data_IF_873972039794
#
_entry.id   IF_873972039794
#
_cell.length_a   1.000
_cell.length_b   1.000
_cell.length_c   1.000
_cell.angle_alpha   90.00
_cell.angle_beta   90.00
_cell.angle_gamma   90.00
#
_symmetry.space_group_name_H-M   'P 1'
#
loop_
_entity.id
_entity.type
_entity.pdbx_description
1 polymer ?
#
# COMPACT_ATOMS: atom_id res chain seq x y z
N UNK A 1 14.96 2.51 -6.11
CA UNK A 1 14.35 2.71 -7.54
C UNK A 1 12.82 2.87 -7.52
N UNK A 2 12.38 4.16 -7.64
CA UNK A 2 10.61 4.72 -7.45
C UNK A 2 10.12 3.57 -8.10
N UNK A 3 8.98 2.98 -7.17
CA UNK A 3 8.45 1.87 -7.52
C UNK A 3 7.39 2.51 -8.23
N UNK A 4 7.34 3.22 -9.07
CA UNK A 4 5.76 3.61 -9.71
C UNK A 4 5.27 2.97 -9.94
N UNK A 5 3.75 2.62 -9.96
CA UNK A 5 2.38 2.52 -10.31
C UNK A 5 2.13 2.61 -11.59
N UNK A 6 2.39 1.92 -12.74
CA UNK A 6 2.06 2.38 -14.25
C UNK A 6 0.74 1.89 -14.84
N UNK A 7 0.27 0.75 -13.79
CA UNK A 7 -0.62 -0.19 -14.55
C UNK A 7 -1.60 -0.72 -13.35
N UNK A 8 -2.81 -1.04 -13.44
CA UNK A 8 -3.82 -1.92 -12.61
C UNK A 8 -2.54 -3.10 -11.92
N UNK A 9 -2.60 -4.07 -12.70
CA UNK A 9 -1.22 -5.51 -12.25
C UNK A 9 -0.61 -4.80 -11.36
N UNK A 10 0.32 -3.57 -10.85
CA UNK A 10 1.42 -3.25 -10.21
C UNK A 10 0.48 -3.30 -9.15
N UNK A 11 -0.72 -2.53 -9.03
CA UNK A 11 -1.19 -2.12 -7.32
C UNK A 11 -1.63 -3.55 -7.08
N UNK A 12 -2.09 -4.46 -7.93
CA UNK A 12 -2.86 -5.83 -7.56
C UNK A 12 -1.70 -6.53 -6.89
N UNK A 13 -0.59 -6.86 -7.35
CA UNK A 13 0.69 -7.52 -6.99
C UNK A 13 0.43 -6.76 -5.58
N UNK A 14 0.76 -5.69 -5.23
CA UNK A 14 1.21 -5.02 -4.32
C UNK A 14 -0.10 -5.47 -2.94
N UNK A 15 -1.00 -5.56 -3.20
CA UNK A 15 -2.54 -6.03 -2.45
C UNK A 15 -2.19 -7.12 -2.23
N UNK A 16 -1.72 -8.38 -2.87
CA UNK A 16 -1.27 -9.49 -2.86
C UNK A 16 -0.49 -9.60 -1.83
N UNK A 17 0.91 -8.44 -1.83
CA UNK A 17 2.02 -8.93 -1.15
C UNK A 17 1.82 -8.24 0.67
N UNK A 18 0.69 -7.86 0.45
CA UNK A 18 0.29 -7.64 1.25
C UNK A 18 -1.02 -8.41 2.56
N UNK A 19 -1.20 -8.86 1.45
CA UNK A 19 -2.29 -10.05 2.01
C UNK A 19 -1.65 -11.23 2.63
N UNK A 20 -0.06 -11.50 1.83
CA UNK A 20 0.04 -12.78 2.34
C UNK A 20 1.44 -12.14 3.32
N UNK A 21 1.71 -10.79 3.73
CA UNK A 21 2.58 -10.76 4.63
C UNK A 21 1.51 -10.79 5.98
N UNK A 22 0.15 -10.34 5.85
CA UNK A 22 -0.55 -10.56 6.93
C UNK A 22 -1.18 -11.67 7.37
N UNK A 23 -1.17 -12.57 6.44
CA UNK A 23 -1.89 -14.23 6.80
C UNK A 23 -0.50 -14.45 7.17
N UNK A 24 1.59 -14.58 7.45
CA UNK A 24 2.64 -14.75 7.99
C UNK A 24 2.92 -13.92 9.28
N UNK A 25 2.27 -12.47 9.49
CA UNK A 25 2.58 -12.04 10.31
C UNK A 25 0.77 -11.13 10.45
N UNK A 26 1.02 -10.28 12.19
CA UNK A 26 0.06 -9.81 12.48
C UNK A 26 0.23 -8.39 11.96
N UNK A 27 1.60 -7.54 11.78
CA UNK A 27 1.27 -6.50 11.41
C UNK A 27 2.20 -6.17 9.74
N UNK A 28 2.23 -5.03 9.30
CA UNK A 28 2.60 -4.53 8.28
C UNK A 28 4.40 -4.15 8.88
N UNK A 29 5.34 -4.81 8.21
CA UNK A 29 6.62 -4.21 8.33
C UNK A 29 6.84 -2.95 7.95
N UNK A 30 7.93 -2.10 8.46
CA UNK A 30 7.81 -0.63 8.33
C UNK A 30 8.54 -0.37 7.00
N UNK A 31 9.50 -1.13 6.92
CA UNK A 31 10.13 -1.13 5.82
C UNK A 31 8.86 -1.30 4.30
N UNK A 32 7.74 -1.98 4.38
CA UNK A 32 7.15 -2.12 3.10
C UNK A 32 5.91 -1.03 3.11
N UNK A 33 5.62 -0.51 4.46
CA UNK A 33 4.76 0.42 4.17
C UNK A 33 5.51 1.53 3.93
N UNK A 34 6.88 2.18 4.33
CA UNK A 34 7.57 2.81 3.26
C UNK A 34 7.53 2.74 2.16
N UNK A 35 7.79 1.34 1.67
CA UNK A 35 7.79 1.44 0.34
C UNK A 35 6.45 1.77 -0.57
N UNK A 36 5.70 1.47 -0.21
CA UNK A 36 4.07 1.43 -0.49
C UNK A 36 3.68 3.16 -0.54
N UNK A 37 4.16 3.48 0.89
CA UNK A 37 3.97 5.27 0.34
C UNK A 37 5.00 5.80 -0.18
N UNK A 38 6.13 5.33 -0.63
CA UNK A 38 7.00 6.07 -1.99
C UNK A 38 6.26 5.58 -3.24
N UNK A 39 5.55 4.25 -3.64
CA UNK A 39 4.68 4.34 -4.44
C UNK A 39 3.57 4.86 -4.65
N UNK A 40 2.54 5.20 -3.46
CA UNK A 40 1.59 6.15 -3.09
C UNK A 40 2.10 7.59 -3.97
N UNK A 41 2.90 7.96 -3.17
CA UNK A 41 3.60 9.68 -3.76
C UNK A 41 4.05 9.59 -5.20
N UNK A 42 4.78 8.90 -5.92
CA UNK A 42 5.41 8.68 -6.57
C UNK A 42 4.53 8.19 -8.05
N UNK A 43 3.21 7.43 -7.76
CA UNK A 43 2.52 7.40 -8.55
C UNK A 43 1.29 7.96 -9.21
N UNK A 44 1.01 8.15 -10.12
CA UNK A 44 -0.56 8.95 -10.54
C UNK A 44 -1.36 9.00 -10.23
N UNK A 45 -2.19 9.68 -9.95
CA UNK A 45 -3.70 9.81 -8.78
C UNK A 45 -4.66 8.63 -9.21
N UNK A 46 -4.55 8.19 -10.26
CA UNK A 46 -5.77 7.63 -10.76
C UNK A 46 -5.87 6.00 -9.80
N UNK A 47 -4.22 5.77 -10.12
CA UNK A 47 -3.56 4.55 -9.76
C UNK A 47 -3.66 4.43 -8.31
N UNK A 48 -3.30 5.42 -7.25
CA UNK A 48 -3.43 5.52 -5.99
C UNK A 48 -4.94 5.43 -5.80
N UNK A 49 -5.53 6.60 -6.04
CA UNK A 49 -6.82 5.84 -6.11
C UNK A 49 -7.33 4.39 -5.93
N UNK A 50 -6.87 3.86 -6.90
CA UNK A 50 -7.03 1.99 -7.10
C UNK A 50 -6.47 1.24 -6.24
N UNK A 51 -5.39 1.72 -5.72
CA UNK A 51 -5.32 1.18 -4.42
C UNK A 51 -5.52 1.43 -3.27
N UNK A 52 -6.31 2.45 -2.93
CA UNK A 52 -7.11 2.47 -1.79
C UNK A 52 -8.62 1.85 -1.89
N UNK A 53 -8.98 1.51 -3.13
CA UNK A 53 -9.61 0.85 -3.39
C UNK A 53 -9.84 -0.71 -3.15
N UNK A 54 -8.61 -1.23 -3.72
CA UNK A 54 -8.28 -2.32 -3.34
C UNK A 54 -8.11 -2.92 -2.25
N UNK A 55 -7.37 -1.89 -0.96
CA UNK A 55 -7.13 -1.94 0.23
C UNK A 55 -8.12 -2.48 0.98
N UNK A 56 -8.79 -1.33 0.84
CA UNK A 56 -10.70 -1.39 1.59
C UNK A 56 -11.21 -2.90 1.03
N UNK A 57 -11.26 -3.38 0.00
CA UNK A 57 -11.88 -4.31 -0.97
C UNK A 57 -11.09 -5.85 -0.11
N UNK A 58 -9.94 -5.75 0.21
CA UNK A 58 -9.48 -7.22 -0.13
C UNK A 58 -8.24 -7.32 1.66
N UNK A 59 -8.21 -6.08 2.22
CA UNK A 59 -6.81 -5.96 3.37
C UNK A 59 -7.48 -4.74 4.08
N UNK A 60 -8.90 -4.59 4.43
CA UNK A 60 -9.66 -3.54 5.11
C UNK A 60 -8.35 -3.11 6.59
N UNK A 61 -8.12 -3.91 7.18
CA UNK A 61 -7.33 -3.78 8.24
C UNK A 61 -5.86 -3.16 8.27
N UNK A 62 -5.35 -2.92 6.84
CA UNK A 62 -3.91 -2.26 6.27
C UNK A 62 -4.45 -0.83 6.22
N UNK A 63 -5.85 -0.21 6.13
CA UNK A 63 -6.05 1.28 5.67
C UNK A 63 -5.25 2.44 7.06
N UNK A 64 -5.32 1.67 8.00
CA UNK A 64 -4.78 2.37 9.59
C UNK A 64 -3.13 2.93 8.97
N UNK A 65 -2.28 2.08 8.33
CA UNK A 65 -1.22 2.43 7.74
C UNK A 65 -1.05 3.97 6.62
N UNK A 66 -1.94 3.84 6.22
CA UNK A 66 -1.99 4.92 4.34
C UNK A 66 -3.57 5.88 5.03
N UNK A 67 -3.62 6.11 5.75
CA UNK A 67 -4.91 6.76 6.16
C UNK A 67 -4.01 8.38 6.33
N UNK A 68 -4.11 9.34 5.43
CA UNK A 68 -3.80 10.98 6.00
C UNK A 68 -3.94 11.05 7.70
N UNK A 69 -2.44 10.80 8.34
CA UNK A 69 -2.36 11.19 10.20
C UNK A 69 -2.09 9.86 10.17
N UNK A 70 -1.73 8.64 9.66
CA UNK A 70 -0.82 7.69 10.18
C UNK A 70 0.07 7.72 11.03
N UNK A 71 0.51 7.61 12.31
CA UNK A 71 1.07 7.62 12.88
C UNK A 71 2.91 7.24 12.75
N UNK A 72 2.70 5.95 11.85
CA UNK A 72 4.02 5.76 10.69
C UNK A 72 4.36 6.09 9.55
N UNK A 73 3.37 7.47 9.31
CA UNK A 73 3.85 8.34 7.54
C UNK A 73 5.23 8.84 7.64
N UNK A 74 6.14 8.40 6.88
CA UNK A 74 7.58 8.88 7.28
C UNK A 74 7.74 10.52 6.64
N UNK A 75 8.35 11.42 7.83
CA UNK A 75 8.38 12.68 7.88
C UNK A 75 9.41 12.81 6.72
#
# INVERSE_FOLDING_TARGET
MPYRWKKKVDVDETIVVIKNVLENQSDLPNWLVNTIYGAIRDSDPAMTKYFYTEVKRYVPATMKYFEEGSVRTPI
#
